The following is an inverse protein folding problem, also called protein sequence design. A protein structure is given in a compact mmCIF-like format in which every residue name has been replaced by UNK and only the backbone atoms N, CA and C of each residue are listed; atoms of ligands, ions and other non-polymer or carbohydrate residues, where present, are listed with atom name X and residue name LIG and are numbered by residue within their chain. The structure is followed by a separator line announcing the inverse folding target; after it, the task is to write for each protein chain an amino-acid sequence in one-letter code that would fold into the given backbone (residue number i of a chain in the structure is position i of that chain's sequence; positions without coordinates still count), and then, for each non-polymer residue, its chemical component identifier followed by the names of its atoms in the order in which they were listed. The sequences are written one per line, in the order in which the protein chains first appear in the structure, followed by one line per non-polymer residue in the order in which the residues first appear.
data_IF_102632109837
#
_entry.id   IF_102632109837
#
_cell.length_a   1.000
_cell.length_b   1.000
_cell.length_c   1.000
_cell.angle_alpha   90.00
_cell.angle_beta   90.00
_cell.angle_gamma   90.00
#
_symmetry.space_group_name_H-M   'P 1'
#
loop_
_entity.id
_entity.type
_entity.pdbx_description
1 polymer ?
#
# COMPACT_ATOMS: atom_id res chain seq x y z
N UNK A 1 -21.46 -0.04 -16.30
CA UNK A 1 -20.95 0.40 -16.76
C UNK A 1 -19.39 0.48 -17.65
N UNK A 2 -19.35 0.83 -18.67
CA UNK A 2 -17.52 -0.23 -18.79
C UNK A 2 -16.65 1.17 -19.27
N UNK A 3 -16.35 1.54 -18.40
CA UNK A 3 -14.86 2.98 -18.67
C UNK A 3 -14.20 2.34 -17.78
N UNK A 4 -12.61 1.83 -18.04
CA UNK A 4 -11.68 1.96 -17.23
C UNK A 4 -11.37 3.35 -16.43
N UNK A 5 -11.44 3.13 -15.01
CA UNK A 5 -11.39 4.06 -13.79
C UNK A 5 -10.13 5.43 -14.40
N UNK A 6 -10.48 6.37 -14.09
CA UNK A 6 -9.11 7.38 -15.04
C UNK A 6 -8.20 7.49 -13.49
N UNK A 7 -7.17 7.15 -13.86
CA UNK A 7 -6.09 6.85 -12.43
C UNK A 7 -5.19 8.20 -13.18
N UNK A 8 -5.27 8.82 -14.17
CA UNK A 8 -4.50 9.78 -14.63
C UNK A 8 -3.95 10.70 -13.50
N UNK A 9 -4.25 10.83 -12.11
CA UNK A 9 -3.70 11.69 -11.08
C UNK A 9 -2.74 10.76 -10.54
N UNK A 10 -2.24 9.71 -10.54
CA UNK A 10 -1.61 8.61 -9.83
C UNK A 10 0.05 9.21 -10.38
N UNK A 11 -0.32 9.85 -11.68
CA UNK A 11 1.02 10.72 -12.33
C UNK A 11 1.88 11.72 -12.03
N UNK A 12 0.99 11.82 -10.87
CA UNK A 12 1.76 13.18 -9.64
C UNK A 12 2.34 13.28 -8.84
N UNK A 13 3.13 13.66 -8.17
CA UNK A 13 4.05 13.27 -6.60
C UNK A 13 3.42 12.71 -5.65
N UNK A 14 4.51 11.63 -5.64
CA UNK A 14 3.93 10.53 -4.61
C UNK A 14 3.03 11.17 -3.22
N UNK A 15 3.89 12.52 -2.50
CA UNK A 15 3.24 12.93 -1.19
C UNK A 15 1.54 13.50 -1.85
N UNK A 16 1.56 14.43 -2.89
CA UNK A 16 0.57 14.55 -3.14
C UNK A 16 -0.87 13.61 -3.66
N UNK A 17 -0.28 12.29 -4.35
CA UNK A 17 -0.97 11.10 -4.20
C UNK A 17 -1.09 10.39 -3.41
N UNK A 18 -0.42 10.23 -2.33
CA UNK A 18 -0.86 9.40 -1.09
C UNK A 18 -2.55 9.26 -0.67
N UNK A 19 -2.20 10.49 0.14
CA UNK A 19 -3.65 11.08 0.18
C UNK A 19 -4.89 10.77 -0.37
N UNK A 20 -4.96 11.22 -1.78
CA UNK A 20 -5.48 11.27 -2.32
C UNK A 20 -5.95 9.47 -2.88
N UNK A 21 -5.58 8.31 -2.58
CA UNK A 21 -5.89 6.76 -2.65
C UNK A 21 -6.76 6.44 -1.27
N UNK A 22 -6.61 7.25 -0.46
CA UNK A 22 -7.61 7.24 0.79
C UNK A 22 -9.18 7.01 0.23
N UNK A 23 -9.86 6.05 1.05
CA UNK A 23 -11.35 6.05 0.44
C UNK A 23 -11.22 5.08 -0.76
N UNK A 24 -9.81 5.15 -2.07
CA UNK A 24 -10.35 3.99 -2.68
C UNK A 24 -10.48 2.69 -2.82
N UNK A 25 -10.84 1.97 -3.33
CA UNK A 25 -11.12 0.30 -3.75
C UNK A 25 -10.61 -0.55 -4.46
N UNK A 26 -9.93 -1.08 -3.83
CA UNK A 26 -9.32 -2.24 -4.45
C UNK A 26 -9.59 -3.25 -3.91
N UNK A 27 -9.52 -3.94 -5.47
CA UNK A 27 -10.33 -5.07 -5.82
C UNK A 27 -9.78 -6.22 -6.10
N UNK A 28 -9.39 -7.49 -5.89
CA UNK A 28 -8.81 -8.59 -6.58
C UNK A 28 -9.58 -10.21 -5.68
N UNK A 29 -9.73 -10.86 -6.86
CA UNK A 29 -9.70 -12.46 -6.50
C UNK A 29 -11.48 -12.48 -5.78
N UNK A 30 -12.48 -11.76 -5.99
CA UNK A 30 -13.36 -11.82 -5.38
C UNK A 30 -13.73 -10.92 -3.75
N UNK A 31 -12.62 -10.18 -3.71
CA UNK A 31 -12.62 -9.53 -2.80
C UNK A 31 -12.47 -7.81 -2.88
N UNK A 32 -13.03 -6.97 -2.46
CA UNK A 32 -13.07 -5.71 -2.41
C UNK A 32 -12.76 -4.69 -1.19
N UNK A 33 -11.33 -3.96 -0.66
CA UNK A 33 -10.94 -3.36 0.20
C UNK A 33 -10.91 -1.79 -0.09
N UNK A 34 -12.02 -1.19 0.46
CA UNK A 34 -11.78 0.03 1.05
C UNK A 34 -10.25 0.94 1.62
N UNK A 35 -9.75 1.70 1.11
CA UNK A 35 -8.43 1.81 1.64
C UNK A 35 -8.39 3.13 3.21
N UNK A 36 -8.09 2.37 4.14
CA UNK A 36 -8.08 3.85 5.08
C UNK A 36 -6.66 4.08 5.76
N UNK A 37 -5.75 3.54 5.17
CA UNK A 37 -4.27 3.65 5.45
C UNK A 37 -3.35 3.44 4.37
N UNK A 38 -2.08 4.01 3.97
CA UNK A 38 -1.28 4.22 3.24
C UNK A 38 -0.17 5.01 3.53
N UNK A 39 1.04 5.04 2.93
CA UNK A 39 2.39 5.67 3.20
C UNK A 39 3.37 5.63 1.60
N UNK A 40 3.46 6.66 1.59
CA UNK A 40 4.16 7.51 0.76
C UNK A 40 5.74 6.91 0.36
N UNK A 41 6.55 6.75 -0.33
CA UNK A 41 7.42 6.55 -0.63
C UNK A 41 8.38 7.16 -1.98
N UNK A 42 9.17 8.17 -1.62
CA UNK A 42 9.98 9.41 -2.40
C UNK A 42 10.52 8.67 -2.87
N UNK A 43 11.11 7.21 -3.60
CA UNK A 43 12.25 6.72 -4.61
C UNK A 43 13.57 7.04 -4.12
N UNK A 44 14.36 7.65 -4.99
CA UNK A 44 15.91 8.31 -4.93
C UNK A 44 16.29 9.21 -3.67
N UNK A 45 15.27 10.01 -3.75
CA UNK A 45 15.02 11.24 -2.75
C UNK A 45 14.32 10.95 -0.72
N UNK A 46 14.34 9.16 -0.97
CA UNK A 46 13.71 8.93 0.85
C UNK A 46 14.53 7.49 0.84
N UNK A 47 15.88 7.62 1.94
CA UNK A 47 16.08 6.62 2.84
C UNK A 47 16.00 5.47 2.84
N UNK A 48 14.45 5.48 3.69
CA UNK A 48 13.21 5.02 3.50
C UNK A 48 12.38 3.93 2.69
N UNK A 49 12.91 4.24 1.40
CA UNK A 49 12.27 3.57 0.10
C UNK A 49 13.45 2.21 -0.16
N UNK A 50 12.59 1.36 -1.09
CA UNK A 50 13.13 0.16 -1.76
C UNK A 50 14.10 0.69 -2.89
N UNK A 51 13.92 2.28 -3.32
CA UNK A 51 14.66 2.70 -4.19
C UNK A 51 15.75 3.75 -4.30
N UNK A 52 16.10 3.88 -3.51
CA UNK A 52 17.13 4.65 -2.46
C UNK A 52 17.77 4.86 -2.99
N UNK A 53 18.64 2.95 -2.96
CA UNK A 53 19.93 2.92 -3.91
C UNK A 53 19.72 2.83 -5.40
N UNK A 54 18.70 3.40 -5.78
CA UNK A 54 18.39 3.52 -7.34
C UNK A 54 18.08 1.34 -7.80
N UNK A 55 17.93 1.62 -9.23
CA UNK A 55 17.11 0.79 -9.95
C UNK A 55 17.93 -0.73 -9.49
N UNK A 56 16.95 -2.17 -9.19
CA UNK A 56 17.07 -3.55 -8.93
C UNK A 56 16.07 -4.36 -9.87
N UNK A 57 16.69 -6.01 -10.31
CA UNK A 57 15.45 -6.35 -10.71
C UNK A 57 14.40 -6.27 -9.70
N UNK A 58 14.17 -6.31 -8.24
CA UNK A 58 13.55 -6.56 -7.21
C UNK A 58 12.69 -5.05 -7.28
N UNK A 59 12.99 -3.95 -7.61
CA UNK A 59 11.84 -2.62 -7.51
C UNK A 59 11.79 -1.98 -8.88
N UNK A 60 12.23 -2.74 -10.05
CA UNK A 60 11.80 -2.51 -11.47
C UNK A 60 10.37 -1.36 -11.79
N UNK A 61 9.78 -2.27 -10.98
CA UNK A 61 8.40 -1.98 -11.68
C UNK A 61 8.09 -0.41 -10.97
N UNK A 62 8.81 -0.20 -9.98
CA UNK A 62 8.38 1.26 -9.37
C UNK A 62 9.46 2.48 -9.87
N UNK A 63 9.87 1.53 -11.03
CA UNK A 63 10.40 2.77 -12.35
C UNK A 63 9.44 3.06 -13.46
N UNK A 64 8.37 1.91 -13.64
CA UNK A 64 7.55 2.03 -14.81
C UNK A 64 6.22 2.91 -14.55
N UNK A 65 5.48 2.94 -15.33
CA UNK A 65 4.23 3.65 -15.48
C UNK A 65 3.47 3.40 -14.24
N UNK A 66 2.84 4.86 -13.97
CA UNK A 66 1.88 5.42 -12.56
C UNK A 66 0.43 4.02 -13.06
N UNK A 67 -0.20 4.00 -11.30
CA UNK A 67 -0.89 3.04 -11.58
C UNK A 67 -0.56 1.52 -11.64
N UNK A 68 0.60 1.11 -11.85
CA UNK A 68 1.29 -0.50 -12.19
C UNK A 68 1.33 -1.17 -10.82
N UNK A 69 0.85 -2.17 -9.78
CA UNK A 69 0.92 -2.73 -8.38
C UNK A 69 2.57 -2.93 -8.53
N UNK A 70 3.18 -2.68 -7.21
CA UNK A 70 4.70 -3.17 -7.03
C UNK A 70 4.31 -3.59 -5.41
N UNK A 71 4.34 -5.33 -5.94
CA UNK A 71 4.42 -6.40 -4.72
C UNK A 71 5.64 -6.64 -4.67
N UNK A 72 5.96 -7.03 -3.31
CA UNK A 72 7.27 -7.97 -2.63
C UNK A 72 7.34 -8.36 -1.36
N UNK A 73 8.16 -9.27 -1.35
CA UNK A 73 8.46 -10.00 0.28
C UNK A 73 9.19 -9.25 1.71
N UNK A 74 8.41 -8.70 2.40
CA UNK A 74 9.23 -8.47 3.58
C UNK A 74 9.06 -9.73 4.35
N UNK A 75 10.22 -9.91 5.59
CA UNK A 75 10.29 -10.32 6.38
C UNK A 75 10.52 -12.21 5.90
N UNK A 76 10.43 -12.36 4.42
CA UNK A 76 10.55 -13.93 3.48
C UNK A 76 9.41 -14.24 3.65
N UNK A 77 8.47 -13.88 4.04
CA UNK A 77 6.92 -14.62 4.44
C UNK A 77 5.61 -13.43 4.46
N UNK A 78 5.99 -12.59 4.32
CA UNK A 78 4.45 -11.52 3.85
C UNK A 78 5.07 -10.99 2.68
N UNK A 79 3.34 -10.78 1.98
CA UNK A 79 3.86 -10.14 0.74
C UNK A 79 3.35 -8.21 1.08
N UNK A 80 3.66 -7.23 0.48
CA UNK A 80 3.68 -5.83 0.84
C UNK A 80 2.95 -5.48 -0.73
N UNK A 81 1.87 -4.75 -0.46
CA UNK A 81 1.51 -4.17 -2.00
C UNK A 81 1.73 -2.77 -1.96
N UNK A 82 2.00 -1.82 -3.38
CA UNK A 82 2.15 -0.29 -3.64
C UNK A 82 1.81 -0.09 -4.85
N UNK A 83 1.19 1.34 -4.84
CA UNK A 83 0.73 1.78 -6.30
C UNK A 83 2.00 2.69 -6.71
N UNK A 84 2.68 1.85 -7.65
CA UNK A 84 3.56 3.05 -8.19
C UNK A 84 3.01 4.43 -8.72
N UNK A 85 3.53 5.45 -8.55
CA UNK A 85 3.05 6.67 -9.00
C UNK A 85 4.23 8.02 -9.80
N UNK A 86 3.92 9.16 -9.72
CA UNK A 86 5.06 9.89 -10.58
C UNK A 86 4.99 9.46 -12.28
N UNK A 87 6.25 10.26 -12.97
CA UNK A 87 6.97 9.81 -14.21
C UNK A 87 7.55 8.65 -14.08
N UNK A 88 7.34 7.59 -15.28
CA UNK A 88 7.87 6.28 -15.53
C UNK A 88 9.74 7.01 -15.48
N UNK A 89 10.67 6.72 -15.49
CA UNK A 89 12.15 6.35 -15.17
C UNK A 89 12.38 6.61 -13.75
N UNK A 90 11.65 7.72 -13.14
CA UNK A 90 11.55 7.97 -11.59
C UNK A 90 10.88 7.17 -10.73
N UNK A 91 11.60 6.53 -9.65
CA UNK A 91 10.74 5.63 -8.74
C UNK A 91 10.26 6.25 -7.76
N UNK A 92 9.01 6.16 -7.45
CA UNK A 92 7.71 5.94 -6.50
C UNK A 92 6.70 5.53 -6.73
N UNK A 93 6.42 4.95 -5.01
CA UNK A 93 5.47 4.66 -5.11
C UNK A 93 4.81 4.77 -3.45
N UNK A 94 3.05 4.36 -3.50
CA UNK A 94 2.14 4.34 -2.23
C UNK A 94 2.07 2.41 -1.70
N UNK A 95 2.97 2.54 -0.95
CA UNK A 95 2.10 1.41 0.30
C UNK A 95 0.80 1.37 0.75
N UNK A 96 0.35 0.46 0.39
CA UNK A 96 -1.19 0.19 0.99
C UNK A 96 -1.14 -0.81 1.93
N UNK A 97 -1.54 0.05 3.34
CA UNK A 97 -1.69 -0.35 4.51
C UNK A 97 -2.33 -1.34 5.03
N UNK A 98 -3.58 -0.18 5.16
CA UNK A 98 -4.99 -1.31 5.95
C UNK A 98 -6.33 -0.57 5.17
N UNK A 99 -7.25 -0.90 5.39
CA UNK A 99 -8.43 -0.83 4.62
C UNK A 99 -9.45 -2.05 5.42
N UNK A 100 -10.86 -1.41 5.23
CA UNK A 100 -11.87 -2.15 5.61
C UNK A 100 -12.69 -3.03 4.18
N UNK A 101 -12.65 -4.11 4.51
CA UNK A 101 -13.28 -5.54 3.32
C UNK A 101 -14.94 -4.99 3.71
N UNK A 102 -15.28 -4.28 2.13
CA UNK A 102 -16.81 -3.80 1.51
C UNK A 102 -17.06 -4.79 0.89
N UNK A 103 -16.55 -5.62 0.16
CA UNK A 103 -17.13 -6.55 -0.72
C UNK A 103 -16.45 -8.00 -0.48
N UNK A 104 -17.27 -9.51 -0.71
CA UNK A 104 -16.54 -10.19 -0.81
C UNK A 104 -16.09 -11.08 0.99
N UNK A 105 -16.83 -10.49 1.94
CA UNK A 105 -16.59 -10.51 3.75
C UNK A 105 -16.29 -12.19 3.77
N UNK A 106 -17.31 -12.68 3.65
CA UNK A 106 -17.16 -14.47 3.34
C UNK A 106 -15.85 -14.92 3.03
N UNK A 107 -15.62 -14.51 1.71
CA UNK A 107 -14.23 -15.11 1.17
C UNK A 107 -12.75 -14.22 1.96
N UNK A 108 -12.71 -13.24 2.11
CA UNK A 108 -11.95 -12.78 2.88
C UNK A 108 -11.49 -13.33 4.61
N UNK A 109 -12.64 -13.00 5.22
CA UNK A 109 -12.83 -14.07 6.55
C UNK A 109 -12.16 -15.99 6.16
N UNK A 110 -12.73 -16.46 4.71
CA UNK A 110 -12.42 -17.47 4.87
C UNK A 110 -10.45 -17.83 4.49
N UNK A 111 -9.97 -16.63 4.28
CA UNK A 111 -8.02 -16.37 3.71
C UNK A 111 -7.55 -16.07 5.25
N UNK A 112 -8.64 -15.56 6.39
CA UNK A 112 -8.10 -15.02 7.44
C UNK A 112 -9.14 -15.44 8.81
N UNK A 113 -8.98 -16.91 8.63
CA UNK A 113 -9.35 -17.64 9.91
C UNK A 113 -9.38 -17.46 11.39
N UNK A 114 -10.49 -16.57 12.14
CA UNK A 114 -10.24 -16.15 13.27
C UNK A 114 -9.80 -14.82 13.60
N UNK A 115 -9.76 -13.94 12.55
CA UNK A 115 -9.59 -12.50 12.39
C UNK A 115 -11.01 -12.05 12.66
N UNK A 116 -11.78 -10.75 13.47
CA UNK A 116 -12.63 -10.08 13.05
C UNK A 116 -12.17 -9.45 12.19
N UNK A 117 -13.73 -9.08 11.82
CA UNK A 117 -14.22 -8.79 10.31
C UNK A 117 -13.42 -7.15 9.98
N UNK A 118 -13.08 -6.24 11.39
CA UNK A 118 -12.27 -5.28 11.67
C UNK A 118 -10.61 -5.39 10.88
N UNK A 119 -10.21 -6.70 11.76
CA UNK A 119 -8.82 -7.20 11.64
C UNK A 119 -8.56 -7.59 10.28
N UNK A 120 -9.47 -8.20 9.08
CA UNK A 120 -9.21 -8.60 8.39
C UNK A 120 -8.28 -8.02 7.12
N UNK A 121 -8.07 -6.91 7.26
CA UNK A 121 -7.47 -6.07 6.04
C UNK A 121 -6.22 -4.95 7.36
N UNK A 122 -6.32 -5.08 8.67
CA UNK A 122 -5.55 -4.35 8.89
C UNK A 122 -4.33 -4.34 9.14
N UNK A 123 -3.41 -4.05 8.16
CA UNK A 123 -2.07 -3.84 8.64
C UNK A 123 -1.62 -4.02 7.00
N UNK A 124 -0.20 -3.91 6.57
CA UNK A 124 -0.17 -4.31 5.07
C UNK A 124 -0.39 -5.59 4.66
N UNK A 125 0.60 -6.90 5.08
CA UNK A 125 0.73 -7.84 4.65
C UNK A 125 -1.10 -8.27 5.32
N UNK A 126 -1.64 -7.95 6.22
CA UNK A 126 -2.97 -8.54 6.23
C UNK A 126 -3.80 -8.24 4.95
N UNK A 127 -4.13 -6.93 3.99
CA UNK A 127 -4.83 -6.18 3.51
C UNK A 127 -4.36 -7.42 1.84
N UNK A 128 -3.07 -7.64 1.83
CA UNK A 128 -2.40 -8.55 0.76
C UNK A 128 -3.37 -10.08 0.83
N UNK A 129 -3.18 -10.37 1.55
CA UNK A 129 -3.73 -11.89 2.11
C UNK A 129 -5.29 -11.94 2.23
N UNK A 130 -6.13 -10.84 2.50
CA UNK A 130 -7.59 -10.65 2.49
C UNK A 130 -7.86 -10.88 0.78
N UNK A 131 -7.29 -9.92 -0.24
CA UNK A 131 -7.65 -9.73 -1.56
C UNK A 131 -6.45 -10.57 -2.04
N UNK A 132 -5.53 -11.68 -1.32
CA UNK A 132 -5.06 -12.73 -2.18
C UNK A 132 -3.96 -12.50 -3.01
N UNK A 133 -3.85 -10.89 -2.63
CA UNK A 133 -2.35 -10.52 -3.89
C UNK A 133 -1.32 -11.17 -3.23
N UNK A 134 -0.54 -12.15 -3.89
CA UNK A 134 0.80 -12.54 -4.30
C UNK A 134 1.99 -11.74 -5.09
N UNK A 135 3.20 -12.64 -5.28
CA UNK A 135 4.03 -12.05 -5.97
C UNK A 135 3.64 -11.88 -7.23
N UNK A 136 2.90 -12.89 -8.24
CA UNK A 136 2.49 -12.96 -9.03
C UNK A 136 1.81 -12.04 -10.14
N UNK A 137 1.36 -10.76 -8.77
CA UNK A 137 0.61 -9.55 -9.34
C UNK A 137 1.46 -8.44 -9.80
N UNK A 138 2.58 -8.64 -8.98
CA UNK A 138 3.56 -7.36 -9.57
C UNK A 138 3.41 -7.42 -10.80
N UNK A 139 3.45 -5.79 -10.98
CA UNK A 139 3.60 -5.46 -12.23
C UNK A 139 2.08 -5.27 -12.88
N UNK A 140 1.23 -5.82 -12.47
CA UNK A 140 -0.23 -5.39 -12.84
C UNK A 140 -0.69 -3.90 -12.97
N UNK A 141 -1.36 -3.80 -14.31
CA UNK A 141 -1.93 -2.62 -14.43
C UNK A 141 -3.69 -2.28 -13.71
N UNK A 142 -3.49 -1.33 -12.80
CA UNK A 142 -4.37 -1.45 -12.11
C UNK A 142 -5.72 -0.61 -13.04
N UNK A 143 -5.58 -0.44 -13.82
CA UNK A 143 -6.98 -0.19 -14.48
C UNK A 143 -7.62 -1.01 -15.56
N UNK A 144 -7.04 -1.98 -15.84
CA UNK A 144 -7.35 -3.10 -16.67
C UNK A 144 -6.52 -4.27 -16.65
N UNK A 145 -6.39 -4.60 -15.47
CA UNK A 145 -5.50 -5.71 -15.02
C UNK A 145 -6.74 -6.78 -13.91
N UNK A 146 -5.89 -7.70 -13.55
CA UNK A 146 -6.72 -8.33 -12.47
C UNK A 146 -6.63 -8.28 -11.27
N UNK A 147 -5.92 -6.61 -10.99
CA UNK A 147 -5.93 -6.63 -9.59
C UNK A 147 -6.55 -4.71 -9.92
N UNK A 148 -7.50 -4.36 -9.57
CA UNK A 148 -8.23 -3.43 -10.00
C UNK A 148 -7.94 -2.21 -9.09
N UNK A 149 -8.08 -0.84 -9.06
CA UNK A 149 -8.10 0.34 -8.21
C UNK A 149 -9.28 1.27 -8.78
N UNK A 150 -10.25 1.89 -8.01
CA UNK A 150 -11.44 2.46 -8.26
C UNK A 150 -10.75 3.76 -7.29
N UNK A 151 -10.54 4.66 -7.88
CA UNK A 151 -10.43 5.96 -6.90
C UNK A 151 -11.96 6.03 -5.98
N UNK A 152 -11.71 7.15 -5.37
CA UNK A 152 -13.31 7.58 -4.18
C UNK A 152 -13.24 8.87 -4.98
N UNK A 153 -14.16 9.40 -5.12
CA UNK A 153 -14.44 10.60 -5.04
C UNK A 153 -13.97 11.79 -4.34
N UNK A 154 -14.32 11.19 -3.28
CA UNK A 154 -13.98 12.27 -1.73
C UNK A 154 -13.54 10.64 -0.54
N UNK A 155 -13.44 11.39 0.51
CA UNK A 155 -12.32 10.57 1.40
C UNK A 155 -13.38 9.95 2.61
N UNK A 156 -14.57 10.92 2.40
CA UNK A 156 -15.46 10.13 3.48
C UNK A 156 -15.16 11.21 5.16
N UNK A 157 -14.12 11.61 5.20
CA UNK A 157 -13.80 11.93 6.67
C UNK A 157 -12.34 12.84 6.51
N UNK A 158 -11.97 13.50 7.55
CA UNK A 158 -10.52 14.18 7.79
C UNK A 158 -9.37 12.97 7.94
N UNK A 159 -8.68 13.53 7.07
CA UNK A 159 -7.18 12.78 6.67
C UNK A 159 -6.43 13.24 7.84
N UNK A 160 -5.60 12.12 8.48
CA UNK A 160 -4.55 12.56 9.61
C UNK A 160 -3.28 12.31 8.74
N UNK A 161 -2.28 12.82 9.34
CA UNK A 161 -0.11 12.26 8.59
C UNK A 161 0.42 11.96 10.06
N UNK A 162 1.65 10.98 9.46
CA UNK A 162 2.51 11.22 11.07
C UNK A 162 3.98 10.49 10.65
N UNK A 163 4.44 9.70 11.08
CA UNK A 163 5.26 9.09 10.71
C UNK A 163 5.01 7.53 10.18
N UNK A 164 6.31 6.81 9.03
CA UNK A 164 5.68 5.79 8.84
C UNK A 164 5.90 4.75 9.66
N UNK A 165 5.10 3.43 9.81
CA UNK A 165 5.51 2.58 10.59
C UNK A 165 6.67 1.46 10.28
N UNK A 166 7.15 1.23 11.42
CA UNK A 166 8.29 0.54 11.28
C UNK A 166 9.75 0.54 10.87
N UNK A 167 9.51 1.81 10.12
CA UNK A 167 10.30 2.28 9.64
C UNK A 167 11.67 2.92 10.15
N UNK A 168 12.86 2.53 10.03
CA UNK A 168 13.92 2.91 10.64
C UNK A 168 14.86 4.88 9.99
N UNK A 169 15.36 4.81 8.61
CA UNK A 169 15.96 5.71 8.15
C UNK A 169 14.36 6.65 7.24
N UNK A 170 14.75 7.66 8.02
CA UNK A 170 13.68 8.86 7.48
C UNK A 170 12.30 8.95 7.96
N UNK A 171 12.06 8.01 9.37
CA UNK A 171 11.11 7.47 9.84
C UNK A 171 10.25 9.19 10.24
N UNK A 172 11.24 10.32 10.82
CA UNK A 172 10.80 11.56 11.47
C UNK A 172 9.51 12.25 9.84
N UNK A 173 9.56 11.72 8.63
CA UNK A 173 8.21 12.15 7.88
C UNK A 173 7.00 12.00 7.94
N UNK A 174 6.35 13.02 8.09
CA UNK A 174 4.73 12.54 8.12
C UNK A 174 4.06 11.96 7.03
N UNK A 175 4.69 11.09 6.67
CA UNK A 175 4.76 10.76 5.10
C UNK A 175 3.82 9.24 4.70
N UNK A 176 2.92 9.04 6.30
CA UNK A 176 2.18 8.16 6.44
C UNK A 176 0.70 9.32 6.46
N UNK A 177 -0.42 8.80 5.86
CA UNK A 177 -1.34 8.81 5.70
C UNK A 177 -2.80 8.08 6.22
N UNK A 178 -3.50 8.33 7.03
CA UNK A 178 -4.93 7.55 7.84
C UNK A 178 -6.30 8.36 7.92
N UNK A 179 -7.59 7.88 7.20
CA UNK A 179 -8.90 8.77 7.60
C UNK A 179 -8.81 8.44 9.24
N UNK A 180 -9.47 9.70 9.96
CA UNK A 180 -9.31 9.91 11.06
C UNK A 180 -10.25 8.92 11.94
N UNK A 181 -10.28 8.31 12.90
CA UNK A 181 -11.21 7.47 13.79
C UNK A 181 -11.74 6.51 13.03
N UNK A 182 -10.92 5.79 12.22
CA UNK A 182 -11.47 4.76 11.11
C UNK A 182 -10.65 3.47 12.22
N UNK A 183 -11.59 2.56 12.34
CA UNK A 183 -10.86 1.13 12.99
C UNK A 183 -10.18 0.21 12.32
N UNK A 184 -10.27 0.55 11.25
CA UNK A 184 -9.48 -0.27 10.40
C UNK A 184 -8.38 0.10 10.16
N UNK A 185 -7.54 1.52 10.56
CA UNK A 185 -6.32 1.90 10.33
C UNK A 185 -5.29 1.17 11.34
N UNK A 186 -4.24 0.53 11.12
CA UNK A 186 -3.29 -0.24 11.52
C UNK A 186 -2.61 0.54 12.72
N UNK A 187 -2.26 0.08 13.60
CA UNK A 187 -1.36 0.34 15.07
C UNK A 187 -0.31 0.71 14.56
N UNK A 188 0.19 2.17 15.16
CA UNK A 188 1.62 2.66 14.63
C UNK A 188 2.78 2.07 15.81
N UNK A 189 3.47 1.30 15.11
CA UNK A 189 4.86 0.34 15.57
C UNK A 189 6.14 1.53 15.22
N UNK A 190 7.12 2.18 15.98
CA UNK A 190 8.59 2.19 15.59
C UNK A 190 8.72 1.21 15.59
N UNK A 191 9.77 1.44 14.84
CA UNK A 191 11.25 0.09 14.33
C UNK A 191 11.86 -0.32 15.36
N UNK A 192 11.66 -1.74 15.54
CA UNK A 192 12.03 -2.53 16.26
C UNK A 192 13.68 -2.19 16.84
N UNK A 193 14.07 -2.32 17.97
CA UNK A 193 15.98 -1.61 17.97
C UNK A 193 16.79 -3.02 17.53
N UNK A 194 18.15 -2.41 16.50
CA UNK A 194 19.19 -3.27 16.24
C UNK A 194 19.19 -4.07 17.77
N UNK A 195 18.89 -5.49 17.15
CA UNK A 195 20.11 -6.61 18.03
C UNK A 195 21.16 -6.21 18.35
N UNK A 196 21.65 -5.88 19.44
CA UNK A 196 22.93 -5.89 19.22
C UNK A 196 23.46 -7.55 19.00
N UNK A 197 24.65 -7.53 18.23
CA UNK A 197 25.25 -8.71 18.09
C UNK A 197 26.20 -9.09 19.42
N UNK A 198 26.26 -10.13 20.06
CA UNK A 198 27.23 -10.23 21.34
C UNK A 198 28.49 -9.89 20.51
N UNK A 199 29.36 -8.70 21.23
CA UNK A 199 30.96 -8.88 21.01
C UNK A 199 31.13 -10.53 21.24
N UNK A 200 32.13 -11.19 19.28
CA UNK A 200 32.52 -12.24 19.67
C UNK A 200 34.16 -12.46 19.63
#
# INVERSE_FOLDING_TARGET
MSGSPDLSVLAGDVLDVAPRLLGAHLTHAGVTVRLTEVEAYAGQDDPGSHAFRGPTARNAVMFGPAGHLYAYLIYGMHVCANVVTGTPGTASAVLLRAGEVVEGLDVARGRRPGASDRDLARGPARLCRALAIGLEQGGADLATGPVLLLLATDHGGPVESGPRVGLRQAAEHPWRYWLAGEPTVSAYRPAAPLRRRPAG
#
